data_IF_602924376133
#
_entry.id   IF_602924376133
#
_cell.length_a   1.000
_cell.length_b   1.000
_cell.length_c   1.000
_cell.angle_alpha   90.00
_cell.angle_beta   90.00
_cell.angle_gamma   90.00
#
_symmetry.space_group_name_H-M   'P 1'
#
loop_
_entity.id
_entity.type
_entity.pdbx_description
1 polymer ?
#
# COMPACT_ATOMS: atom_id res chain seq x y z
N UNK A 1 6.29 -8.17 10.21
CA UNK A 1 4.85 -8.39 10.33
C UNK A 1 4.48 -6.60 10.20
N UNK A 2 3.64 -6.82 9.26
CA UNK A 2 3.15 -5.55 8.38
C UNK A 2 1.71 -5.77 8.84
N UNK A 3 0.95 -4.24 9.64
CA UNK A 3 -0.49 -4.47 9.41
C UNK A 3 -0.94 -3.57 8.32
N UNK A 4 -2.04 -3.11 7.67
CA UNK A 4 -2.34 -1.89 6.90
C UNK A 4 -3.66 -1.61 7.62
N UNK A 5 -3.74 -0.57 8.15
CA UNK A 5 -4.87 0.61 8.91
C UNK A 5 -5.01 1.41 8.24
N UNK A 6 -6.54 1.57 8.12
CA UNK A 6 -6.77 2.65 7.15
C UNK A 6 -8.69 3.01 7.61
N UNK A 7 -8.70 4.53 7.42
CA UNK A 7 -10.23 5.68 7.39
C UNK A 7 -11.09 5.09 6.15
N UNK A 8 -12.28 5.04 5.97
CA UNK A 8 -12.73 5.24 5.13
C UNK A 8 -13.13 6.58 4.93
N UNK A 9 -13.53 6.96 4.01
CA UNK A 9 -14.28 8.62 3.94
C UNK A 9 -15.65 8.78 5.18
N UNK A 10 -16.13 7.83 5.42
CA UNK A 10 -16.95 8.14 6.37
C UNK A 10 -16.32 8.31 7.95
N UNK A 11 -14.99 7.91 7.98
CA UNK A 11 -14.41 8.22 9.51
C UNK A 11 -14.35 7.28 10.19
N UNK A 12 -15.00 5.57 9.19
CA UNK A 12 -14.77 4.57 9.78
C UNK A 12 -13.38 4.06 10.17
N UNK A 13 -12.82 3.75 11.01
CA UNK A 13 -11.08 2.66 11.25
C UNK A 13 -11.41 0.97 10.82
N UNK A 14 -10.64 0.60 9.93
CA UNK A 14 -10.70 -0.56 9.41
C UNK A 14 -9.42 -1.25 9.56
N UNK A 15 -8.93 -2.79 10.09
CA UNK A 15 -7.77 -3.14 9.55
C UNK A 15 -8.23 -3.98 8.13
N UNK A 16 -6.98 -3.49 7.31
CA UNK A 16 -7.52 -3.57 5.70
C UNK A 16 -6.47 -5.02 5.14
N UNK A 17 -5.95 -5.39 6.28
CA UNK A 17 -4.68 -6.22 6.39
C UNK A 17 -3.79 -6.24 6.94
N UNK A 18 -3.00 -7.94 7.13
CA UNK A 18 -2.08 -8.39 7.41
C UNK A 18 -1.15 -8.98 7.00
N UNK A 19 0.15 -9.14 7.06
CA UNK A 19 0.78 -9.84 5.90
C UNK A 19 2.38 -10.49 7.36
N UNK A 20 2.59 -11.39 7.25
CA UNK A 20 4.10 -11.88 7.87
C UNK A 20 4.92 -12.30 6.69
N UNK A 21 6.04 -11.37 6.50
CA UNK A 21 7.10 -11.23 5.62
C UNK A 21 8.02 -11.07 6.22
N UNK A 22 9.18 -11.76 5.83
CA UNK A 22 10.53 -12.04 6.53
C UNK A 22 11.48 -10.35 5.99
N UNK A 23 10.95 -9.84 4.55
CA UNK A 23 11.33 -8.60 3.60
C UNK A 23 11.24 -7.81 3.19
N UNK A 24 10.92 -6.50 3.08
CA UNK A 24 9.90 -4.75 2.63
C UNK A 24 10.42 -4.41 1.46
N UNK A 25 10.88 -5.14 0.19
CA UNK A 25 11.32 -4.93 -0.71
C UNK A 25 9.96 -4.75 -1.67
N UNK A 26 10.31 -4.17 -3.19
CA UNK A 26 9.11 -3.90 -3.87
C UNK A 26 7.76 -4.62 -3.81
N UNK A 27 8.79 -6.28 -4.52
CA UNK A 27 8.09 -7.38 -4.75
C UNK A 27 6.80 -7.74 -3.48
N UNK A 28 6.62 -7.17 -2.63
CA UNK A 28 6.40 -7.58 -1.21
C UNK A 28 5.49 -6.33 -1.44
N UNK A 29 5.65 -4.97 -1.18
CA UNK A 29 4.39 -3.54 -1.37
C UNK A 29 3.75 -4.05 -3.04
N UNK A 30 4.40 -4.65 -3.89
CA UNK A 30 3.15 -5.04 -5.02
C UNK A 30 1.88 -5.94 -5.04
N UNK A 31 2.73 -7.25 -3.99
CA UNK A 31 1.89 -8.05 -3.95
C UNK A 31 0.78 -7.38 -2.53
N UNK A 32 0.99 -6.81 -1.31
CA UNK A 32 0.68 -6.05 -0.67
C UNK A 32 -0.90 -5.12 -1.40
N UNK A 33 -0.22 -4.20 -2.31
CA UNK A 33 -1.62 -3.28 -2.86
C UNK A 33 -2.46 -4.16 -4.13
N UNK A 34 -1.42 -5.36 -4.35
CA UNK A 34 -2.30 -5.79 -5.46
C UNK A 34 -3.68 -6.61 -4.66
N UNK A 35 -3.54 -7.31 -3.19
CA UNK A 35 -4.42 -8.25 -2.17
C UNK A 35 -4.84 -7.19 -1.92
N UNK A 36 -4.77 -5.34 -1.59
CA UNK A 36 -6.09 -4.53 -1.28
C UNK A 36 -6.41 -4.15 -2.17
N UNK A 37 -6.16 -3.76 -3.67
CA UNK A 37 -6.65 -3.96 -4.67
C UNK A 37 -7.83 -4.78 -5.44
N UNK A 38 -7.21 -5.95 -5.10
CA UNK A 38 -8.50 -7.20 -5.55
C UNK A 38 -9.51 -7.74 -3.87
N UNK A 39 -9.17 -6.45 -3.27
CA UNK A 39 -10.51 -6.53 -1.77
C UNK A 39 -11.19 -5.66 -2.33
N UNK A 40 -11.08 -4.61 -3.41
CA UNK A 40 -12.21 -3.31 -3.57
C UNK A 40 -11.33 -2.08 -2.99
N UNK A 41 -10.23 -1.96 -2.57
CA UNK A 41 -9.60 -0.76 -2.35
C UNK A 41 -9.32 -0.10 -3.61
N UNK A 42 -9.80 0.89 -4.13
CA UNK A 42 -10.19 1.86 -5.15
C UNK A 42 -9.17 2.92 -5.21
N UNK A 43 -9.13 3.16 -4.33
CA UNK A 43 -8.33 4.82 -4.01
C UNK A 43 -7.61 4.83 -2.26
N UNK A 44 -6.60 5.75 -2.69
CA UNK A 44 -6.07 5.89 -1.57
C UNK A 44 -5.42 7.18 -1.44
N UNK A 45 -5.92 8.21 -0.90
CA UNK A 45 -5.73 9.46 -0.23
C UNK A 45 -4.17 9.71 -0.15
N UNK A 46 -4.20 9.29 1.04
CA UNK A 46 -3.15 9.54 2.37
C UNK A 46 -2.39 7.86 2.71
N UNK A 47 -1.12 7.78 2.03
CA UNK A 47 -0.50 6.51 2.76
C UNK A 47 0.74 7.04 4.09
N UNK A 48 0.73 6.52 4.73
CA UNK A 48 1.60 6.49 5.26
C UNK A 48 2.36 5.32 6.10
N UNK A 49 3.88 5.42 6.05
CA UNK A 49 4.29 3.69 6.20
C UNK A 49 5.68 3.94 6.95
N UNK A 50 5.01 3.29 8.25
CA UNK A 50 6.49 3.61 9.35
C UNK A 50 7.25 2.02 9.22
N UNK A 51 8.69 2.77 8.86
CA UNK A 51 9.01 1.77 8.64
C UNK A 51 11.47 1.91 8.83
N UNK A 52 11.87 0.79 8.12
CA UNK A 52 13.21 1.85 7.60
C UNK A 52 13.04 2.15 6.43
N UNK A 53 14.00 3.54 6.70
CA UNK A 53 14.24 4.46 5.64
C UNK A 53 14.00 4.23 4.14
N UNK A 54 14.48 2.42 3.78
CA UNK A 54 14.20 2.14 2.25
C UNK A 54 12.95 1.81 2.00
N UNK A 55 11.54 1.52 3.02
CA UNK A 55 10.78 1.00 3.05
C UNK A 55 9.61 2.10 1.84
N UNK A 56 10.22 3.25 2.10
CA UNK A 56 9.20 3.90 1.00
C UNK A 56 9.89 4.12 -0.06
N UNK A 57 10.92 3.89 -0.56
CA UNK A 57 11.38 3.78 -2.27
C UNK A 57 11.16 2.21 -2.62
N UNK A 58 10.98 1.26 -2.24
CA UNK A 58 10.54 0.41 -2.18
C UNK A 58 9.12 0.11 -2.47
N UNK A 59 8.21 1.02 -1.65
CA UNK A 59 6.82 1.18 -1.96
C UNK A 59 6.38 1.90 -3.44
N UNK A 60 7.53 3.11 -3.16
CA UNK A 60 7.26 3.89 -4.49
C UNK A 60 7.23 2.92 -5.82
N UNK A 61 8.87 2.11 -5.99
CA UNK A 61 8.85 1.25 -7.22
C UNK A 61 7.69 0.21 -7.51
N UNK A 62 6.69 -0.03 -6.47
CA UNK A 62 5.66 -1.40 -6.22
C UNK A 62 4.62 -0.45 -6.93
N UNK A 63 4.56 0.92 -6.28
CA UNK A 63 2.77 1.49 -6.88
C UNK A 63 3.47 2.18 -8.54
N UNK A 64 4.42 2.04 -8.52
CA UNK A 64 4.80 2.03 -10.22
C UNK A 64 4.25 0.77 -11.45
N UNK A 65 4.87 -0.37 -10.67
CA UNK A 65 4.84 -1.49 -11.21
C UNK A 65 3.13 -1.52 -10.93
N UNK A 66 2.47 -1.30 -10.33
CA UNK A 66 1.35 -1.35 -10.29
C UNK A 66 0.04 -0.61 -11.36
N UNK A 67 0.78 0.31 -12.05
CA UNK A 67 0.37 1.34 -12.87
C UNK A 67 0.16 0.58 -14.27
N UNK A 68 1.22 0.07 -14.32
CA UNK A 68 1.13 -0.74 -15.80
C UNK A 68 0.44 0.11 -16.96
N UNK A 69 0.37 1.12 -17.29
CA UNK A 69 -0.24 2.10 -17.89
C UNK A 69 -1.62 2.36 -18.19
N UNK A 70 -2.49 1.42 -16.66
CA UNK A 70 -3.64 2.32 -16.11
C UNK A 70 -3.12 3.64 -15.34
N UNK A 71 -4.40 4.46 -15.25
CA UNK A 71 -4.25 5.47 -14.25
C UNK A 71 -3.95 5.63 -12.93
N UNK A 72 -2.72 6.01 -12.48
CA UNK A 72 -2.30 5.28 -10.74
C UNK A 72 -2.79 5.70 -9.65
N UNK A 73 -3.29 4.45 -8.87
CA UNK A 73 -3.79 5.20 -7.85
C UNK A 73 -2.86 6.24 -7.50
N UNK A 74 -3.80 7.49 -7.12
CA UNK A 74 -3.32 8.83 -6.77
C UNK A 74 -2.89 8.51 -5.09
N UNK A 75 -1.12 8.40 -5.09
CA UNK A 75 -1.10 7.90 -3.41
C UNK A 75 0.08 9.19 -3.39
N UNK A 76 -0.06 9.96 -2.19
CA UNK A 76 1.11 10.69 -1.84
C UNK A 76 1.41 10.05 -0.53
N UNK A 77 2.48 9.24 -0.30
CA UNK A 77 3.43 9.16 0.95
C UNK A 77 4.06 10.72 1.84
N UNK A 78 3.82 10.13 2.85
CA UNK A 78 4.07 11.43 3.77
C UNK A 78 5.46 10.44 4.57
#
# INVERSE_FOLDING_TARGET
>A
MFLALGSNIEGQKELRGMWLAENEGAKFWLNVLTELKNRGLNDILIACVAGNPVCVPEMDDAVEGLANGNEPLYYRVW
#
